data_IF_153910958722
#
_entry.id   IF_153910958722
#
_cell.length_a   1.000
_cell.length_b   1.000
_cell.length_c   1.000
_cell.angle_alpha   90.00
_cell.angle_beta   90.00
_cell.angle_gamma   90.00
#
_symmetry.space_group_name_H-M   'P 1'
#
loop_
_entity.id
_entity.type
_entity.pdbx_description
1 polymer ?
#
# COMPACT_ATOMS: atom_id res chain seq x y z
N UNK A 1 4.31 12.44 -26.59
CA UNK A 1 3.91 12.87 -28.16
C UNK A 1 3.87 14.44 -27.63
N UNK A 2 2.86 15.18 -26.70
CA UNK A 2 2.85 16.45 -27.19
C UNK A 2 4.29 17.18 -26.81
N UNK A 3 5.26 16.99 -26.25
CA UNK A 3 6.53 17.34 -26.60
C UNK A 3 7.01 17.65 -27.90
N UNK A 4 6.48 16.65 -28.58
CA UNK A 4 7.40 16.70 -29.68
C UNK A 4 6.70 17.55 -30.87
N UNK A 5 5.23 17.55 -30.77
CA UNK A 5 4.16 18.38 -31.81
C UNK A 5 4.86 19.40 -30.85
N UNK A 6 5.10 20.01 -30.04
CA UNK A 6 5.34 21.36 -29.50
C UNK A 6 6.64 21.74 -30.32
N UNK A 7 7.45 21.40 -29.58
CA UNK A 7 9.25 21.41 -30.41
C UNK A 7 9.23 21.27 -31.58
N UNK A 8 8.90 20.20 -32.46
CA UNK A 8 9.49 19.90 -34.23
C UNK A 8 8.24 20.30 -34.89
N UNK A 9 6.96 20.61 -34.52
CA UNK A 9 5.94 21.22 -35.64
C UNK A 9 5.97 22.53 -35.52
N UNK A 10 5.73 23.11 -34.49
CA UNK A 10 5.24 24.19 -33.72
C UNK A 10 6.91 24.80 -33.45
N UNK A 11 8.02 24.36 -33.34
CA UNK A 11 9.41 25.19 -33.32
C UNK A 11 9.15 25.84 -32.05
N UNK A 12 8.34 25.42 -31.12
CA UNK A 12 8.60 25.95 -29.43
C UNK A 12 9.91 25.58 -28.89
N UNK A 13 10.56 26.44 -28.01
CA UNK A 13 11.99 25.98 -27.56
C UNK A 13 11.12 25.91 -25.87
N UNK A 14 11.25 24.24 -25.29
CA UNK A 14 10.51 23.95 -24.18
C UNK A 14 11.52 23.22 -23.36
N UNK A 15 11.11 23.86 -22.00
CA UNK A 15 12.11 23.43 -20.65
C UNK A 15 10.80 22.31 -20.18
N UNK A 16 11.07 21.19 -20.36
CA UNK A 16 10.34 19.98 -19.83
C UNK A 16 10.61 19.63 -18.15
N UNK A 17 9.81 19.44 -16.96
CA UNK A 17 10.69 19.52 -16.05
C UNK A 17 9.51 18.43 -15.40
N UNK A 18 9.75 17.19 -15.19
CA UNK A 18 9.23 16.29 -14.09
C UNK A 18 9.14 15.69 -12.70
N UNK A 19 7.73 15.78 -11.96
CA UNK A 19 8.05 15.65 -10.95
C UNK A 19 7.79 14.25 -10.27
N UNK A 20 8.34 13.34 -9.82
CA UNK A 20 8.48 11.76 -9.22
C UNK A 20 7.88 12.22 -7.94
N UNK A 21 6.69 11.31 -7.43
CA UNK A 21 6.57 11.37 -5.95
C UNK A 21 7.18 9.81 -5.54
N UNK A 22 8.03 9.70 -4.83
CA UNK A 22 8.79 8.80 -4.21
C UNK A 22 8.59 8.53 -2.22
N UNK A 23 7.86 9.43 -2.13
CA UNK A 23 7.40 9.85 -0.54
C UNK A 23 5.14 9.57 -0.20
N UNK A 24 4.98 8.36 0.15
CA UNK A 24 3.23 8.50 0.52
C UNK A 24 3.08 7.56 1.60
N UNK A 25 1.89 7.60 2.29
CA UNK A 25 1.47 6.54 3.08
C UNK A 25 1.84 5.69 2.69
N UNK A 26 1.27 4.94 1.38
CA UNK A 26 1.28 3.53 0.93
C UNK A 26 2.85 3.26 0.53
N UNK A 27 4.13 4.26 0.08
CA UNK A 27 4.83 3.91 -0.18
C UNK A 27 5.62 3.74 1.09
N UNK A 28 5.41 4.47 2.58
CA UNK A 28 6.17 4.53 3.47
C UNK A 28 5.87 3.41 3.99
N UNK A 29 4.39 2.71 4.13
CA UNK A 29 4.07 1.57 4.73
C UNK A 29 4.40 0.50 4.18
N UNK A 30 4.77 0.47 2.86
CA UNK A 30 5.12 -1.13 2.08
C UNK A 30 6.71 -1.02 2.34
N UNK A 31 7.34 -0.17 2.09
CA UNK A 31 9.30 -0.04 2.59
C UNK A 31 9.39 -0.84 3.68
N UNK A 32 8.43 -0.09 4.65
CA UNK A 32 8.71 -0.68 6.12
C UNK A 32 8.34 -2.01 6.51
N UNK A 33 7.17 -2.52 5.89
CA UNK A 33 6.97 -3.71 5.88
C UNK A 33 7.94 -5.20 5.42
N UNK A 34 8.15 -4.57 3.81
CA UNK A 34 9.15 -5.01 3.17
C UNK A 34 10.48 -5.19 4.26
N UNK A 35 11.28 -3.91 4.52
CA UNK A 35 11.86 -4.14 5.60
C UNK A 35 11.98 -4.80 6.69
N UNK A 36 11.22 -4.77 7.33
CA UNK A 36 11.05 -5.61 8.50
C UNK A 36 10.61 -7.38 8.47
N UNK A 37 9.89 -7.16 7.03
CA UNK A 37 10.27 -8.89 6.48
C UNK A 37 11.37 -9.15 6.03
N UNK A 38 11.85 -8.71 5.91
CA UNK A 38 13.51 -8.78 4.98
C UNK A 38 14.36 -9.27 6.14
N UNK A 39 14.43 -8.56 7.11
CA UNK A 39 15.00 -8.86 8.28
C UNK A 39 14.75 -10.00 9.31
N UNK A 40 13.23 -10.36 9.09
CA UNK A 40 12.41 -11.51 9.97
C UNK A 40 13.85 -12.59 9.27
N UNK A 41 13.06 -12.56 7.79
CA UNK A 41 13.87 -13.50 7.12
C UNK A 41 15.54 -14.07 7.45
N UNK A 42 16.87 -12.77 7.53
CA UNK A 42 17.64 -12.88 7.59
C UNK A 42 17.72 -13.50 9.50
N UNK A 43 17.19 -12.96 9.76
CA UNK A 43 17.04 -13.75 12.07
C UNK A 43 17.19 -15.11 11.79
N UNK A 44 16.34 -15.87 11.03
CA UNK A 44 16.55 -17.64 10.93
C UNK A 44 15.58 -17.76 11.54
N UNK A 45 14.36 -17.70 12.30
CA UNK A 45 13.45 -18.06 12.98
C UNK A 45 12.97 -19.23 12.79
N UNK A 46 13.43 -19.77 14.02
CA UNK A 46 12.90 -21.75 13.61
C UNK A 46 10.92 -21.85 13.82
N UNK A 47 10.71 -22.70 13.04
CA UNK A 47 9.31 -23.41 12.14
C UNK A 47 8.99 -23.08 13.77
N UNK A 48 8.89 -23.32 14.90
CA UNK A 48 7.73 -23.02 15.75
C UNK A 48 7.16 -21.83 16.19
N UNK A 49 8.86 -21.23 16.04
CA UNK A 49 7.98 -19.33 16.43
C UNK A 49 7.48 -18.77 14.91
N UNK A 50 7.81 -19.07 13.72
CA UNK A 50 7.31 -18.49 12.83
C UNK A 50 5.65 -19.07 12.29
N UNK A 51 5.39 -20.11 13.11
CA UNK A 51 4.01 -20.68 12.89
C UNK A 51 3.13 -20.09 14.23
N UNK A 52 4.10 -19.23 15.24
CA UNK A 52 3.06 -18.87 16.04
C UNK A 52 3.02 -17.22 15.62
N UNK A 53 3.99 -16.48 15.07
CA UNK A 53 3.77 -15.19 14.52
C UNK A 53 2.74 -15.45 13.47
N UNK A 54 2.95 -16.58 12.35
CA UNK A 54 1.89 -16.14 11.43
C UNK A 54 0.08 -16.21 11.91
N UNK A 55 0.34 -17.20 12.92
CA UNK A 55 -1.37 -16.85 13.67
C UNK A 55 -1.66 -15.74 14.52
N UNK A 56 -0.50 -15.19 14.97
CA UNK A 56 -0.51 -13.96 15.63
C UNK A 56 -1.33 -12.73 14.29
N UNK A 57 -0.25 -12.75 13.26
CA UNK A 57 -0.46 -12.07 12.01
C UNK A 57 -1.66 -11.68 11.44
N UNK A 58 -2.38 -13.44 11.27
CA UNK A 58 -3.43 -13.77 10.72
C UNK A 58 -4.57 -13.16 11.47
N UNK A 59 -4.65 -13.67 12.84
CA UNK A 59 -5.32 -12.60 13.79
C UNK A 59 -5.95 -11.34 13.75
N UNK A 60 -4.60 -10.62 13.94
CA UNK A 60 -4.85 -9.45 13.74
C UNK A 60 -5.13 -8.65 12.51
N UNK A 61 -5.04 -9.25 10.99
CA UNK A 61 -5.20 -8.76 9.96
C UNK A 61 -6.80 -9.06 9.58
N UNK A 62 -7.53 -10.20 10.54
CA UNK A 62 -8.65 -10.65 10.27
C UNK A 62 -9.27 -9.66 11.40
N UNK A 63 -9.02 -9.44 12.41
CA UNK A 63 -9.74 -8.39 13.27
C UNK A 63 -9.84 -6.86 13.11
N UNK A 64 -8.36 -6.36 12.38
CA UNK A 64 -8.85 -5.44 11.20
C UNK A 64 -9.54 -5.38 10.37
N UNK A 65 -9.91 -6.33 9.59
CA UNK A 65 -10.90 -6.42 8.47
C UNK A 65 -12.19 -6.44 8.94
N UNK A 66 -12.35 -7.47 9.87
CA UNK A 66 -13.92 -7.71 10.55
C UNK A 66 -14.21 -6.16 11.52
N UNK A 67 -13.51 -5.85 12.11
CA UNK A 67 -14.22 -3.98 12.62
C UNK A 67 -14.60 -3.53 11.26
N UNK A 68 -14.05 -3.19 9.74
CA UNK A 68 -13.99 -2.45 9.47
C UNK A 68 -15.21 -2.41 8.65
N UNK A 69 -15.72 -3.92 8.32
CA UNK A 69 -17.05 -4.37 7.80
C UNK A 69 -17.85 -4.24 9.01
N UNK A 70 -18.04 -4.38 10.17
CA UNK A 70 -18.52 -4.06 11.41
C UNK A 70 -19.09 -2.66 11.06
N UNK A 71 -18.10 -1.37 10.88
CA UNK A 71 -18.28 0.06 11.00
C UNK A 71 -19.27 -0.10 9.61
N UNK A 72 -19.09 -0.51 8.21
CA UNK A 72 -19.87 -0.32 7.18
C UNK A 72 -20.63 -1.09 7.36
N UNK A 73 -21.59 -1.44 7.84
CA UNK A 73 -22.32 -2.74 7.70
C UNK A 73 -23.51 -1.24 8.73
N UNK A 74 -23.07 -1.23 9.82
CA UNK A 74 -23.41 0.20 10.51
C UNK A 74 -23.90 1.56 9.68
N UNK A 75 -23.18 1.73 8.98
CA UNK A 75 -23.19 3.02 7.95
C UNK A 75 -24.24 2.58 7.10
N UNK A 76 -24.56 1.45 6.45
CA UNK A 76 -25.51 1.46 6.00
C UNK A 76 -26.64 0.86 6.14
N UNK A 77 -26.81 0.70 7.04
CA UNK A 77 -28.13 0.18 8.00
C UNK A 77 -28.69 1.37 8.44
N UNK A 78 -27.29 2.52 8.62
CA UNK A 78 -28.17 4.33 9.23
C UNK A 78 -28.78 4.46 7.95
N UNK A 79 -28.17 4.68 6.74
CA UNK A 79 -28.18 5.62 5.30
C UNK A 79 -29.51 4.53 4.69
N UNK A 80 -29.86 3.56 5.21
CA UNK A 80 -31.14 2.94 4.83
C UNK A 80 -32.60 2.91 5.67
N UNK A 81 -31.96 3.59 7.07
CA UNK A 81 -32.74 4.07 8.22
C UNK A 81 -33.65 5.35 7.70
N UNK A 82 -33.06 6.21 7.25
CA UNK A 82 -32.89 7.97 6.78
C UNK A 82 -33.52 7.82 5.67
N UNK A 83 -34.32 6.96 4.83
CA UNK A 83 -34.69 7.38 3.88
C UNK A 83 -36.39 7.74 3.75
N UNK A 84 -36.42 9.08 4.05
CA UNK A 84 -37.81 9.60 4.00
C UNK A 84 -38.31 10.20 2.76
N UNK A 85 -37.34 10.14 1.42
CA UNK A 85 -38.76 11.36 0.72
C UNK A 85 -37.77 10.70 -0.73
N UNK A 86 -38.42 10.71 -2.08
CA UNK A 86 -38.39 9.98 -3.19
C UNK A 86 -36.75 10.29 -3.88
N UNK A 87 -36.53 11.83 -3.82
CA UNK A 87 -35.41 11.61 -4.36
C UNK A 87 -34.22 12.03 -3.21
N UNK A 88 -34.67 11.84 -2.26
CA UNK A 88 -33.33 10.87 -1.40
C UNK A 88 -33.13 10.34 -1.03
N UNK A 89 -33.94 9.24 -1.58
CA UNK A 89 -33.82 7.73 -1.62
C UNK A 89 -33.00 7.81 -2.49
N UNK A 90 -33.23 8.05 -3.94
CA UNK A 90 -31.96 7.24 -4.74
C UNK A 90 -30.67 8.36 -4.62
N UNK A 91 -30.18 9.24 -3.84
CA UNK A 91 -28.80 9.08 -3.51
C UNK A 91 -28.44 8.36 -2.42
N UNK A 92 -29.08 7.96 -1.63
CA UNK A 92 -28.76 7.36 -0.05
C UNK A 92 -28.98 6.12 -1.07
N UNK A 93 -29.69 5.78 -1.53
CA UNK A 93 -29.54 4.05 -2.36
C UNK A 93 -27.95 3.81 -3.16
N UNK A 94 -28.07 5.65 -3.83
CA UNK A 94 -26.47 5.18 -4.68
C UNK A 94 -25.57 4.52 -3.51
N UNK A 95 -25.11 5.77 -2.52
CA UNK A 95 -24.13 5.87 -1.48
C UNK A 95 -24.36 4.48 -0.84
N UNK A 96 -25.29 4.08 -0.27
CA UNK A 96 -25.63 2.65 0.19
C UNK A 96 -25.05 1.14 -0.57
N UNK A 97 -25.12 1.75 -1.82
CA UNK A 97 -24.62 1.10 -2.99
C UNK A 97 -23.29 0.76 -2.75
N UNK A 98 -22.75 1.63 -2.92
CA UNK A 98 -21.12 2.49 -2.95
C UNK A 98 -20.45 1.85 -1.78
N UNK A 99 -21.23 1.74 -0.80
CA UNK A 99 -20.70 1.29 0.94
C UNK A 99 -20.73 -0.14 1.33
N UNK A 100 -21.85 -0.50 0.36
CA UNK A 100 -22.05 -2.09 -0.11
C UNK A 100 -21.01 -3.30 -1.11
N UNK A 101 -20.72 -1.97 -1.86
CA UNK A 101 -19.47 -2.78 -2.71
C UNK A 101 -17.83 -2.76 -2.19
N UNK A 102 -17.60 -1.72 -1.17
CA UNK A 102 -16.62 -1.63 -0.14
C UNK A 102 -16.49 -2.72 0.87
N UNK A 103 -17.62 -2.83 1.33
CA UNK A 103 -17.97 -4.10 2.17
C UNK A 103 -17.60 -5.57 1.99
N UNK A 104 -17.95 -5.83 0.06
CA UNK A 104 -18.07 -7.11 0.01
C UNK A 104 -16.40 -7.21 -0.82
N UNK A 105 -15.55 -6.16 -0.99
CA UNK A 105 -13.85 -5.94 -1.37
C UNK A 105 -13.26 -6.52 0.10
N UNK A 106 -14.09 -5.92 1.18
CA UNK A 106 -13.44 -6.37 2.89
C UNK A 106 -13.70 -6.93 3.32
N UNK A 107 -14.99 -8.01 2.83
CA UNK A 107 -14.97 -9.64 2.98
C UNK A 107 -14.22 -10.48 2.11
N UNK A 108 -13.82 -9.71 0.92
CA UNK A 108 -12.96 -10.80 -0.06
C UNK A 108 -11.54 -10.37 0.87
N UNK A 109 -11.02 -9.76 1.10
CA UNK A 109 -9.65 -9.47 1.43
C UNK A 109 -9.51 -10.05 2.96
N UNK A 110 -10.72 -10.10 3.79
CA UNK A 110 -10.29 -11.32 4.82
C UNK A 110 -10.60 -12.71 4.46
N UNK A 111 -10.88 -13.04 3.63
CA UNK A 111 -11.01 -14.45 3.18
C UNK A 111 -9.78 -14.43 2.57
N UNK A 112 -9.13 -13.81 1.69
CA UNK A 112 -7.86 -14.07 1.19
C UNK A 112 -6.72 -14.30 2.43
N UNK A 113 -6.82 -13.82 3.34
CA UNK A 113 -6.04 -13.91 4.65
C UNK A 113 -6.34 -15.04 5.04
N UNK A 114 -7.76 -15.82 5.31
CA UNK A 114 -7.93 -17.28 5.48
C UNK A 114 -7.01 -18.38 4.43
N UNK A 115 -7.91 -18.18 3.51
CA UNK A 115 -7.08 -18.84 2.05
C UNK A 115 -5.58 -18.82 1.96
N UNK A 116 -4.94 -17.92 2.58
CA UNK A 116 -3.39 -17.53 3.16
C UNK A 116 -2.88 -18.82 3.81
N UNK A 117 -3.85 -18.75 4.91
CA UNK A 117 -3.44 -19.48 6.33
C UNK A 117 -3.43 -21.09 5.75
N UNK A 118 -4.76 -21.62 5.02
CA UNK A 118 -5.24 -22.77 4.78
C UNK A 118 -3.71 -23.14 3.80
N UNK A 119 -3.19 -22.48 2.50
CA UNK A 119 -2.60 -22.66 1.93
C UNK A 119 -1.01 -22.78 2.95
N UNK A 120 -0.84 -22.66 3.58
CA UNK A 120 0.97 -22.40 4.55
C UNK A 120 0.24 -23.82 5.34
N UNK A 121 -0.64 -24.32 5.68
CA UNK A 121 -0.87 -25.50 6.50
C UNK A 121 -1.00 -26.56 5.52
N UNK A 122 -1.68 -26.45 4.35
CA UNK A 122 -1.67 -27.96 3.37
C UNK A 122 -0.37 -27.75 2.99
N UNK A 123 0.95 -26.63 2.65
CA UNK A 123 2.06 -26.74 2.54
C UNK A 123 2.84 -27.55 3.24
N UNK A 124 2.56 -27.12 4.37
CA UNK A 124 3.32 -27.83 5.38
C UNK A 124 3.10 -29.46 5.62
N UNK A 125 1.71 -30.28 4.99
CA UNK A 125 1.12 -30.85 5.47
C UNK A 125 2.27 -32.01 3.81
N UNK A 126 1.94 -31.75 2.90
CA UNK A 126 2.55 -31.99 1.89
C UNK A 126 4.27 -32.21 1.61
N UNK A 127 4.32 -31.40 2.56
CA UNK A 127 6.14 -31.40 2.26
C UNK A 127 6.77 -31.93 3.48
N UNK A 128 6.68 -33.36 4.29
CA UNK A 128 7.25 -33.30 5.37
C UNK A 128 8.50 -33.94 5.45
N UNK A 129 9.04 -34.13 4.28
CA UNK A 129 10.87 -34.57 3.99
C UNK A 129 11.50 -33.62 4.06
N UNK A 130 11.21 -31.95 3.39
CA UNK A 130 11.79 -30.94 3.77
C UNK A 130 12.99 -30.75 4.76
N UNK A 131 13.86 -30.02 4.88
CA UNK A 131 14.39 -29.21 5.63
C UNK A 131 13.55 -28.19 6.36
N UNK A 132 13.66 -27.71 7.83
CA UNK A 132 13.30 -26.92 8.53
C UNK A 132 13.63 -25.42 7.63
N UNK A 133 14.21 -25.05 7.22
CA UNK A 133 14.67 -23.90 6.37
C UNK A 133 13.71 -23.44 5.31
N UNK A 134 13.83 -25.20 4.42
CA UNK A 134 12.59 -24.70 3.15
C UNK A 134 11.12 -24.66 3.42
N UNK A 135 10.85 -25.18 4.64
CA UNK A 135 9.36 -25.00 4.75
C UNK A 135 9.49 -23.61 5.69
N UNK A 136 10.25 -23.11 6.52
CA UNK A 136 9.96 -21.93 7.13
C UNK A 136 9.84 -20.55 5.61
N UNK A 137 11.03 -21.05 4.74
CA UNK A 137 10.39 -19.70 3.39
C UNK A 137 9.36 -20.41 2.77
N UNK A 138 9.01 -21.49 2.57
CA UNK A 138 7.50 -21.78 1.98
C UNK A 138 6.42 -21.76 2.83
N UNK A 139 6.43 -21.28 4.02
CA UNK A 139 5.32 -20.85 4.57
C UNK A 139 5.40 -19.17 4.67
N UNK A 140 6.21 -18.59 4.75
CA UNK A 140 6.54 -17.04 4.50
C UNK A 140 6.35 -16.64 3.03
N UNK A 141 5.96 -17.58 2.34
CA UNK A 141 5.98 -16.92 0.81
C UNK A 141 4.36 -16.86 0.76
N UNK A 142 3.40 -17.68 1.72
CA UNK A 142 2.07 -17.43 1.52
C UNK A 142 1.24 -16.47 1.91
N UNK A 143 1.92 -16.13 3.92
CA UNK A 143 1.31 -14.98 4.44
C UNK A 143 2.54 -14.00 4.54
N UNK A 144 3.63 -13.77 3.79
CA UNK A 144 4.25 -12.61 3.98
C UNK A 144 3.19 -11.17 4.13
N UNK A 145 2.12 -11.01 3.70
CA UNK A 145 1.31 -9.76 4.66
C UNK A 145 1.00 -9.41 5.70
N UNK A 146 0.47 -10.83 6.30
CA UNK A 146 0.05 -10.93 7.55
C UNK A 146 1.10 -10.74 8.58
N UNK A 147 2.17 -11.42 8.42
CA UNK A 147 3.39 -11.04 8.99
C UNK A 147 4.12 -10.37 8.70
N UNK A 148 4.24 -9.39 8.10
CA UNK A 148 4.34 -7.86 7.42
C UNK A 148 3.68 -7.20 8.67
N UNK A 149 2.38 -6.95 8.28
CA UNK A 149 1.33 -6.69 9.33
C UNK A 149 1.83 -6.62 10.76
N UNK A 150 1.92 -7.67 11.19
CA UNK A 150 1.96 -7.90 12.35
C UNK A 150 3.56 -7.13 12.65
N UNK A 151 4.53 -7.09 12.00
CA UNK A 151 6.01 -6.71 12.20
C UNK A 151 5.87 -5.33 12.41
N UNK A 152 4.89 -5.16 11.23
CA UNK A 152 5.03 -3.58 11.32
C UNK A 152 4.04 -2.61 12.43
N UNK A 153 2.87 -2.78 12.98
CA UNK A 153 2.61 -3.18 14.49
C UNK A 153 3.33 -2.74 15.39
N UNK A 154 4.36 -3.99 15.72
CA UNK A 154 5.52 -4.06 16.85
C UNK A 154 6.67 -3.45 16.25
N UNK A 155 6.86 -2.79 15.51
CA UNK A 155 8.37 -2.74 15.08
C UNK A 155 8.57 -1.04 14.09
N UNK A 156 7.44 -0.70 13.64
CA UNK A 156 7.45 -0.14 12.43
C UNK A 156 7.74 1.29 13.03
N UNK A 157 7.32 1.61 14.13
CA UNK A 157 7.81 3.00 15.13
C UNK A 157 9.25 3.20 15.05
N UNK A 158 9.84 1.51 15.15
CA UNK A 158 11.55 1.54 14.85
C UNK A 158 12.31 2.25 13.63
N UNK A 159 11.67 2.14 12.48
CA UNK A 159 12.03 2.35 11.17
C UNK A 159 12.07 3.32 11.15
N UNK A 160 12.70 4.53 10.95
CA UNK A 160 13.64 5.94 10.57
C UNK A 160 14.31 6.35 9.81
N UNK A 161 14.90 5.28 8.97
CA UNK A 161 16.09 5.69 8.29
C UNK A 161 15.37 5.86 6.83
N UNK A 162 15.83 7.08 6.31
CA UNK A 162 15.02 7.63 5.11
C UNK A 162 15.91 6.98 3.68
N UNK A 163 16.52 6.24 3.66
CA UNK A 163 17.01 5.31 2.76
C UNK A 163 16.53 4.19 2.26
N UNK A 164 15.51 3.46 3.95
CA UNK A 164 14.81 2.60 3.79
C UNK A 164 13.41 2.73 2.47
N UNK A 165 12.85 3.59 2.48
CA UNK A 165 11.66 4.84 1.99
C UNK A 165 12.20 4.83 0.78
N UNK A 166 13.44 5.51 0.43
CA UNK A 166 13.48 5.96 -0.74
C UNK A 166 14.85 4.58 -2.07
N UNK A 167 14.87 3.77 -1.43
CA UNK A 167 15.37 2.40 -1.88
C UNK A 167 13.82 1.74 -2.69
N UNK A 168 13.01 1.76 -2.05
CA UNK A 168 11.42 1.01 -2.44
C UNK A 168 11.05 1.98 -3.59
N UNK A 169 11.43 3.22 -3.44
CA UNK A 169 10.78 4.08 -4.71
C UNK A 169 11.28 3.68 -5.93
N UNK A 170 12.63 3.61 -5.47
CA UNK A 170 13.95 4.35 -6.15
C UNK A 170 13.74 2.92 -7.76
N UNK A 171 13.39 2.11 -7.21
CA UNK A 171 12.98 0.57 -8.11
C UNK A 171 11.77 1.26 -8.94
N UNK A 172 10.42 1.76 -8.74
CA UNK A 172 9.75 2.17 -9.82
C UNK A 172 10.05 3.28 -10.38
N UNK A 173 10.40 4.18 -9.75
CA UNK A 173 11.43 5.02 -10.75
C UNK A 173 11.92 4.65 -11.77
N UNK A 174 12.72 3.87 -11.88
CA UNK A 174 13.73 2.85 -12.59
C UNK A 174 12.85 2.20 -13.71
N UNK A 175 11.59 1.35 -13.84
CA UNK A 175 10.95 0.73 -13.98
C UNK A 175 10.15 2.16 -14.95
N UNK A 176 9.51 3.05 -14.37
CA UNK A 176 8.56 3.61 -15.11
C UNK A 176 9.74 4.43 -16.21
N UNK A 177 10.87 4.77 -16.13
CA UNK A 177 12.29 5.70 -16.57
C UNK A 177 12.04 4.58 -18.23
N UNK A 178 12.23 3.13 -17.78
CA UNK A 178 12.24 2.18 -18.78
C UNK A 178 11.58 2.46 -19.50
N UNK A 179 9.58 2.26 -19.38
CA UNK A 179 8.88 2.17 -19.81
C UNK A 179 8.88 3.54 -20.78
N UNK A 180 9.11 4.62 -20.41
CA UNK A 180 8.91 5.63 -21.75
C UNK A 180 10.28 5.60 -22.46
N UNK A 181 11.26 5.31 -21.89
CA UNK A 181 12.47 4.89 -22.64
C UNK A 181 11.74 3.92 -24.10
N UNK A 182 10.80 2.95 -23.74
CA UNK A 182 10.86 1.57 -24.36
C UNK A 182 9.66 2.26 -25.45
N UNK A 183 8.67 3.36 -24.58
CA UNK A 183 7.78 3.93 -25.74
C UNK A 183 8.32 5.02 -25.97
N UNK A 184 9.27 5.21 -26.34
CA UNK A 184 10.23 6.38 -26.95
C UNK A 184 9.65 7.53 -26.84
N UNK A 185 9.54 7.91 -25.49
CA UNK A 185 8.88 9.07 -24.74
C UNK A 185 10.64 10.00 -24.62
N UNK A 186 10.57 11.73 -24.72
CA UNK A 186 11.62 12.17 -24.66
C UNK A 186 11.61 12.55 -23.17
N UNK A 187 13.19 12.28 -22.49
CA UNK A 187 13.29 12.66 -21.19
C UNK A 187 13.04 14.00 -20.66
N UNK A 188 12.83 14.41 -19.54
CA UNK A 188 12.49 15.73 -19.16
C UNK A 188 14.09 16.16 -19.05
N UNK A 189 13.89 17.73 -19.21
CA UNK A 189 15.34 18.22 -18.86
C UNK A 189 15.77 18.39 -17.34
N UNK A 190 14.25 18.43 -16.37
CA UNK A 190 14.69 18.26 -14.96
C UNK A 190 13.80 16.99 -14.77
N UNK A 191 14.77 16.52 -13.25
CA UNK A 191 13.43 15.80 -12.63
C UNK A 191 13.96 15.83 -11.70
N UNK A 192 12.93 16.36 -10.88
CA UNK A 192 12.76 16.72 -9.54
C UNK A 192 11.50 15.64 -8.19
N UNK A 193 12.24 15.07 -7.11
CA UNK A 193 11.85 14.02 -6.29
C UNK A 193 10.78 14.73 -5.34
N UNK A 194 9.95 14.58 -4.61
CA UNK A 194 8.82 15.11 -3.58
C UNK A 194 9.95 15.04 -2.22
N UNK A 195 10.65 14.30 -1.91
CA UNK A 195 11.65 13.68 -0.92
C UNK A 195 13.06 15.31 -1.10
N UNK A 196 13.06 15.13 -1.87
CA UNK A 196 14.37 16.44 -2.32
C UNK A 196 13.73 17.98 -1.44
N UNK A 197 12.31 18.42 -1.82
CA UNK A 197 11.56 19.22 -1.85
C UNK A 197 10.66 19.63 -0.38
N UNK A 198 11.04 18.58 0.54
CA UNK A 198 9.95 18.34 1.99
C UNK A 198 9.98 19.70 2.47
N UNK A 199 11.62 20.28 2.96
CA UNK A 199 11.32 21.77 3.71
C UNK A 199 10.91 22.57 2.90
N UNK A 200 10.50 22.57 1.75
CA UNK A 200 10.00 24.07 0.36
C UNK A 200 8.27 23.49 0.77
N UNK A 201 7.99 22.40 0.82
CA UNK A 201 6.87 22.17 1.13
C UNK A 201 5.70 22.50 2.35
N UNK A 202 6.60 22.17 3.59
CA UNK A 202 6.25 22.24 4.93
C UNK A 202 6.06 23.62 4.76
N UNK A 203 7.43 24.95 4.32
CA UNK A 203 7.63 26.20 3.93
C UNK A 203 6.21 26.97 3.44
N UNK A 204 5.74 26.38 2.68
CA UNK A 204 4.65 26.44 1.68
C UNK A 204 3.42 26.64 2.42
N UNK A 205 3.40 25.22 3.41
CA UNK A 205 2.07 24.97 3.50
C UNK A 205 1.55 25.52 5.14
N UNK A 206 2.89 25.92 5.91
CA UNK A 206 2.65 26.47 6.92
C UNK A 206 2.35 28.42 6.44
N UNK A 207 2.60 28.77 5.43
CA UNK A 207 2.24 30.07 5.01
C UNK A 207 0.63 29.82 4.52
N UNK A 208 0.71 29.41 4.03
CA UNK A 208 -1.23 28.51 4.28
C UNK A 208 -1.97 28.93 5.25
N UNK A 209 -1.65 28.36 6.02
CA UNK A 209 -1.82 28.41 7.55
C UNK A 209 -2.27 29.76 7.68
N UNK A 210 -1.08 30.23 7.99
CA UNK A 210 -0.79 31.44 8.45
C UNK A 210 -1.90 32.55 7.97
N UNK A 211 -2.06 32.32 6.53
CA UNK A 211 -3.24 32.92 5.95
C UNK A 211 -4.33 32.95 5.96
N UNK A 212 -4.99 31.66 6.36
CA UNK A 212 -6.47 31.50 7.29
C UNK A 212 -6.88 30.98 5.43
N UNK A 213 -6.10 30.37 4.57
CA UNK A 213 -6.52 29.27 3.83
C UNK A 213 -5.96 28.10 3.70
N UNK A 214 -5.78 27.36 4.74
CA UNK A 214 -5.50 26.19 5.20
C UNK A 214 -5.43 25.80 6.80
N UNK A 215 -5.92 24.36 7.36
CA UNK A 215 -5.74 24.25 8.82
C UNK A 215 -5.09 23.48 8.88
#
# INVERSE_FOLDING_TARGET
IILRVLSDYFGYDLFYVMNITDVDDKIILRARQNYLFDRYLKEGNGLEQVLKDVEKGVEMVKAKHQKKIADLEKDIEKIRSEMESEKESRRKEKEAKELQEIMSDEKLKMQNVINAKAKADDYLKKESKLSEVEKVKGVLQFVKSEVSYMLDKKLGETVTDKGIFRSHAERFEQEFLEDLKSLNVRFPAVLTRVSEYIPEIITFVETLIKRGVAY
#
